data_IF_881512899691
#
_entry.id   IF_881512899691
#
_cell.length_a   1.000
_cell.length_b   1.000
_cell.length_c   1.000
_cell.angle_alpha   90.00
_cell.angle_beta   90.00
_cell.angle_gamma   90.00
#
_symmetry.space_group_name_H-M   'P 1'
#
loop_
_entity.id
_entity.type
_entity.pdbx_description
1 polymer ?
#
# COMPACT_ATOMS: atom_id res chain seq x y z
N UNK A 1 0.47 -21.92 -14.27
CA UNK A 1 0.09 -20.29 -14.13
C UNK A 1 -0.65 -20.36 -15.19
N UNK A 2 -1.91 -19.63 -14.79
CA UNK A 2 -2.94 -19.75 -16.06
C UNK A 2 -2.69 -18.20 -16.62
N UNK A 3 -2.72 -18.73 -17.57
CA UNK A 3 -2.27 -17.53 -18.98
C UNK A 3 -3.24 -16.23 -18.78
N UNK A 4 -3.96 -16.26 -18.59
CA UNK A 4 -5.48 -15.27 -18.40
C UNK A 4 -5.24 -14.31 -16.97
N UNK A 5 -4.28 -14.37 -16.03
CA UNK A 5 -3.88 -13.52 -15.29
C UNK A 5 -3.35 -12.28 -15.35
N UNK A 6 -2.09 -12.58 -16.13
CA UNK A 6 -1.24 -11.62 -16.52
C UNK A 6 -2.13 -10.19 -17.21
N UNK A 7 -2.89 -10.26 -17.79
CA UNK A 7 -3.21 -9.10 -18.71
C UNK A 7 -3.96 -8.52 -17.92
N UNK A 8 -4.16 -8.78 -16.19
CA UNK A 8 -5.20 -8.02 -15.40
C UNK A 8 -4.27 -7.59 -14.21
N UNK A 9 -3.10 -8.12 -14.12
CA UNK A 9 -2.13 -8.28 -12.94
C UNK A 9 -1.53 -6.74 -13.07
N UNK A 10 -1.66 -6.00 -12.21
CA UNK A 10 -0.80 -4.63 -11.85
C UNK A 10 -0.96 -3.95 -10.66
N UNK A 11 -0.38 -2.89 -10.53
CA UNK A 11 -0.55 -2.39 -9.37
C UNK A 11 -1.58 -1.52 -9.12
N UNK A 12 -1.64 -1.26 -7.23
CA UNK A 12 -2.91 -0.94 -7.22
C UNK A 12 -2.92 0.70 -7.57
N UNK A 13 -3.86 1.31 -7.53
CA UNK A 13 -3.63 2.66 -8.22
C UNK A 13 -3.45 3.96 -7.16
N UNK A 14 -3.34 3.46 -5.89
CA UNK A 14 -2.40 3.96 -4.97
C UNK A 14 -0.90 3.99 -5.40
N UNK A 15 -0.67 2.65 -5.59
CA UNK A 15 1.03 2.26 -6.02
C UNK A 15 1.56 3.11 -7.21
N UNK A 16 0.88 3.22 -8.41
CA UNK A 16 0.62 4.07 -9.49
C UNK A 16 0.86 5.74 -9.54
N UNK A 17 0.20 6.51 -8.55
CA UNK A 17 0.28 7.80 -7.77
C UNK A 17 1.32 7.42 -6.51
N UNK A 18 1.51 7.09 -5.69
CA UNK A 18 2.93 6.85 -5.57
C UNK A 18 4.18 6.75 -6.31
N UNK A 19 4.20 5.74 -7.48
CA UNK A 19 5.31 5.90 -8.04
C UNK A 19 5.40 7.06 -8.65
N UNK A 20 4.22 7.99 -9.47
CA UNK A 20 4.23 9.10 -10.25
C UNK A 20 4.85 9.84 -9.58
N UNK A 21 4.50 10.09 -7.79
CA UNK A 21 4.85 10.96 -7.31
C UNK A 21 6.49 11.30 -7.15
N UNK A 22 6.83 10.08 -6.69
CA UNK A 22 8.63 9.77 -6.58
C UNK A 22 8.90 10.12 -8.06
N UNK A 23 8.55 10.26 -9.22
CA UNK A 23 9.30 10.72 -10.29
C UNK A 23 8.89 12.23 -10.41
N UNK A 24 7.85 12.78 -9.92
CA UNK A 24 7.89 14.46 -9.94
C UNK A 24 7.99 15.21 -8.95
N UNK A 25 8.36 14.62 -7.86
CA UNK A 25 8.13 15.41 -5.94
C UNK A 25 9.80 15.50 -5.66
N UNK A 26 10.26 16.49 -5.08
CA UNK A 26 11.51 16.29 -4.38
C UNK A 26 11.61 15.33 -3.12
N UNK A 27 9.98 15.53 -2.43
CA UNK A 27 9.70 15.17 -1.22
C UNK A 27 8.09 14.07 -1.14
N UNK A 28 8.60 13.22 -0.70
CA UNK A 28 6.91 12.12 -0.81
C UNK A 28 7.02 11.60 0.60
N UNK A 29 5.28 11.83 0.96
CA UNK A 29 5.18 11.35 2.49
C UNK A 29 3.79 10.45 1.85
N UNK A 30 3.66 9.46 2.56
CA UNK A 30 2.88 8.55 2.03
C UNK A 30 2.04 8.08 3.19
N UNK A 31 0.66 8.45 3.00
CA UNK A 31 -0.34 8.56 4.25
C UNK A 31 -2.01 7.14 3.55
N UNK A 32 -2.17 6.57 4.38
CA UNK A 32 -3.34 5.33 4.15
C UNK A 32 -2.59 4.76 3.14
N UNK A 33 -1.18 4.24 3.10
CA UNK A 33 -1.12 3.23 2.23
C UNK A 33 -0.73 1.60 3.19
N UNK A 34 -0.87 0.60 2.45
CA UNK A 34 -0.68 -0.41 3.50
C UNK A 34 0.29 -1.08 3.85
N UNK A 35 0.28 -1.12 5.08
CA UNK A 35 1.37 -1.56 6.12
C UNK A 35 1.88 -3.03 6.48
N UNK A 36 2.44 -3.52 7.04
CA UNK A 36 2.75 -5.07 7.77
C UNK A 36 1.42 -5.24 9.13
N UNK A 37 0.99 -3.64 9.31
CA UNK A 37 0.20 -4.45 10.55
C UNK A 37 -1.43 -3.92 9.87
N UNK A 38 -1.72 -3.95 8.51
CA UNK A 38 -3.33 -3.51 8.09
C UNK A 38 -4.26 -4.15 8.70
N UNK A 39 -3.96 -5.36 9.40
CA UNK A 39 -5.05 -6.19 9.79
C UNK A 39 -5.56 -5.25 11.19
N UNK A 40 -5.12 -4.60 11.44
CA UNK A 40 -5.73 -3.95 12.97
C UNK A 40 -6.45 -2.76 12.43
N UNK A 41 -7.14 -2.59 11.40
CA UNK A 41 -7.30 -0.96 10.87
C UNK A 41 -9.02 -1.87 9.46
N UNK A 42 -9.82 -1.23 9.82
CA UNK A 42 -10.59 -1.38 8.84
C UNK A 42 -10.08 -1.43 7.32
N UNK A 43 -10.56 -1.85 6.11
CA UNK A 43 -10.05 -1.58 4.58
C UNK A 43 -10.27 -0.52 4.24
N UNK A 44 -11.38 0.60 4.99
CA UNK A 44 -11.17 1.98 4.11
C UNK A 44 -11.29 2.45 5.06
N UNK A 45 -11.04 4.19 5.57
CA UNK A 45 -11.01 5.31 6.64
C UNK A 45 -12.05 5.74 6.81
N UNK A 46 -12.62 5.74 5.78
CA UNK A 46 -14.14 5.89 5.60
C UNK A 46 -15.37 4.78 5.80
N UNK A 47 -15.01 3.61 6.42
CA UNK A 47 -15.64 2.68 7.05
C UNK A 47 -16.35 2.91 8.11
N UNK A 48 -18.12 3.34 8.47
CA UNK A 48 -18.79 3.15 9.43
C UNK A 48 -18.46 2.15 10.03
N UNK A 49 -18.95 1.00 9.68
CA UNK A 49 -19.04 -0.34 10.42
C UNK A 49 -17.48 -1.00 10.55
N UNK A 50 -16.99 -1.19 12.00
CA UNK A 50 -15.66 -1.74 12.23
C UNK A 50 -15.53 -3.05 11.74
N UNK A 51 -14.20 -3.38 11.68
CA UNK A 51 -13.65 -4.33 10.48
C UNK A 51 -13.85 -5.02 9.66
N UNK A 52 -14.31 -4.06 8.88
CA UNK A 52 -14.02 -3.86 7.50
C UNK A 52 -12.53 -4.76 7.05
N UNK A 53 -12.56 -5.67 6.69
CA UNK A 53 -11.09 -6.60 6.07
C UNK A 53 -10.70 -6.52 4.62
N UNK A 54 -9.49 -5.82 4.53
CA UNK A 54 -8.61 -5.64 3.24
C UNK A 54 -8.43 -7.38 2.44
N UNK A 55 -9.03 -7.37 1.35
CA UNK A 55 -8.70 -8.24 0.23
C UNK A 55 -8.05 -8.34 -0.76
N UNK A 56 -6.96 -9.29 -0.74
CA UNK A 56 -6.12 -9.55 -1.24
C UNK A 56 -6.12 -10.06 -3.07
N UNK A 57 -7.02 -9.62 -3.76
CA UNK A 57 -7.29 -10.07 -5.24
C UNK A 57 -6.44 -10.38 -6.01
N UNK A 58 -6.38 -11.38 -7.05
CA UNK A 58 -5.13 -11.67 -7.60
C UNK A 58 -4.54 -10.65 -8.86
N UNK A 59 -5.22 -9.54 -8.88
CA UNK A 59 -5.04 -8.38 -9.73
C UNK A 59 -3.86 -7.81 -9.66
N UNK A 60 -3.75 -7.93 -8.12
CA UNK A 60 -2.71 -6.71 -7.41
C UNK A 60 -2.05 -7.38 -6.57
N UNK A 61 -0.49 -7.64 -5.71
CA UNK A 61 0.28 -8.33 -4.95
C UNK A 61 0.19 -6.96 -4.69
N UNK A 62 -0.75 -7.14 -3.19
CA UNK A 62 -0.28 -6.46 -2.08
C UNK A 62 0.80 -6.40 -0.57
N UNK A 63 1.38 -8.11 -0.86
CA UNK A 63 2.57 -8.30 0.05
C UNK A 63 3.78 -7.75 -0.90
N UNK A 64 3.72 -7.70 -2.12
CA UNK A 64 4.79 -6.85 -2.16
C UNK A 64 5.09 -5.35 -2.59
N UNK A 65 4.22 -4.80 -2.17
CA UNK A 65 3.40 -3.18 -2.56
C UNK A 65 3.54 -3.11 -0.97
N UNK A 66 3.40 -3.58 0.38
CA UNK A 66 3.71 -3.39 1.45
C UNK A 66 5.51 -3.46 1.91
N UNK A 67 5.96 -4.59 0.92
CA UNK A 67 7.43 -4.69 0.92
C UNK A 67 8.58 -3.57 0.65
N UNK A 68 7.56 -3.35 -0.67
CA UNK A 68 8.11 -2.23 -1.87
C UNK A 68 7.99 -0.82 -0.77
N UNK A 69 6.87 -0.36 0.14
CA UNK A 69 6.79 0.82 0.54
C UNK A 69 7.57 0.81 1.67
N UNK A 70 7.77 -0.03 2.44
CA UNK A 70 8.28 -0.50 3.79
C UNK A 70 10.51 -0.51 3.66
N UNK A 71 10.54 -1.02 2.47
CA UNK A 71 11.91 -0.73 2.05
C UNK A 71 12.11 0.27 1.23
N UNK A 72 11.27 1.52 0.93
CA UNK A 72 11.36 2.59 0.45
C UNK A 72 11.58 3.49 1.33
N UNK A 73 10.67 3.40 2.25
CA UNK A 73 10.69 4.12 3.75
C UNK A 73 12.05 4.02 4.55
N UNK A 74 12.71 2.82 4.56
CA UNK A 74 13.36 2.58 5.53
C UNK A 74 15.32 3.12 4.64
N UNK A 75 14.63 3.28 3.25
CA UNK A 75 15.64 4.12 2.81
C UNK A 75 15.25 5.51 2.54
N UNK A 76 14.77 5.63 3.50
CA UNK A 76 14.60 7.25 3.10
C UNK A 76 14.07 7.88 1.85
N UNK A 77 13.58 7.18 0.94
CA UNK A 77 13.05 7.72 -0.25
C UNK A 77 12.02 8.39 -0.14
N UNK A 78 11.32 7.72 0.65
CA UNK A 78 9.84 8.19 1.26
C UNK A 78 9.59 8.52 2.79
N UNK A 79 8.62 9.11 3.01
CA UNK A 79 8.21 9.09 4.55
C UNK A 79 6.89 8.04 4.68
N UNK A 80 6.53 6.76 5.00
CA UNK A 80 5.60 6.40 5.25
C UNK A 80 4.67 6.84 6.45
N UNK A 81 4.01 7.09 6.62
CA UNK A 81 2.86 6.97 7.76
C UNK A 81 2.61 5.61 8.33
N UNK A 82 3.33 5.48 9.45
CA UNK A 82 2.73 4.41 10.34
C UNK A 82 2.79 4.82 11.85
N UNK A 83 1.43 4.57 11.84
CA UNK A 83 0.70 5.01 13.27
C UNK A 83 1.66 4.18 14.51
N UNK A 84 1.95 5.05 14.97
CA UNK A 84 2.66 4.49 16.35
C UNK A 84 2.43 2.88 17.05
N UNK A 85 2.67 1.84 17.08
CA UNK A 85 2.30 1.38 18.37
C UNK A 85 2.85 2.62 19.63
N UNK A 86 1.77 2.53 20.34
CA UNK A 86 2.00 3.17 21.49
C UNK A 86 3.17 2.63 22.20
N UNK A 87 4.44 2.33 22.51
CA UNK A 87 5.73 2.12 23.52
C UNK A 87 4.90 1.67 24.81
#
# INVERSE_FOLDING_TARGET
MKDWMWKIFRPTNGAFALFLALHTCDLVDAYGFITEDYKKYSNYYVDRKPDTKVIFYANHDYSLEIQTWKKLHDAKIIWLYQRKQDS
#
